data_IF_043956785529
#
_entry.id   IF_043956785529
#
_cell.length_a   1.000
_cell.length_b   1.000
_cell.length_c   1.000
_cell.angle_alpha   90.00
_cell.angle_beta   90.00
_cell.angle_gamma   90.00
#
_symmetry.space_group_name_H-M   'P 1'
#
loop_
_entity.id
_entity.type
_entity.pdbx_description
1 polymer ?
#
# COMPACT_ATOMS: atom_id res chain seq x y z
N UNK A 1 -16.65 16.72 -10.73
CA UNK A 1 -15.98 17.28 -10.36
C UNK A 1 -14.92 17.45 -11.97
N UNK A 2 -14.85 18.46 -12.56
CA UNK A 2 -13.92 18.23 -13.66
C UNK A 2 -12.37 18.49 -13.34
N UNK A 3 -11.59 18.24 -13.19
CA UNK A 3 -10.06 18.22 -13.58
C UNK A 3 -9.05 18.50 -14.87
N UNK A 4 -8.22 19.64 -14.56
CA UNK A 4 -7.47 19.76 -15.78
C UNK A 4 -6.81 18.68 -16.37
N UNK A 5 -6.14 18.63 -18.06
CA UNK A 5 -5.21 17.40 -18.20
C UNK A 5 -3.89 17.45 -17.43
N UNK A 6 -2.85 18.86 -17.36
CA UNK A 6 -2.09 18.57 -16.70
C UNK A 6 -2.17 17.94 -15.28
N UNK A 7 -3.21 18.19 -14.95
CA UNK A 7 -3.79 17.55 -13.19
C UNK A 7 -4.09 15.83 -13.78
N UNK A 8 -4.14 15.62 -14.61
CA UNK A 8 -4.34 14.11 -15.70
C UNK A 8 -3.22 13.72 -15.68
N UNK A 9 -2.01 14.69 -16.02
CA UNK A 9 -0.76 13.29 -16.87
C UNK A 9 -0.28 13.71 -15.64
N UNK A 10 -0.56 14.67 -14.58
CA UNK A 10 0.91 14.19 -12.91
C UNK A 10 0.18 13.79 -11.96
N UNK A 11 -0.78 13.54 -11.89
CA UNK A 11 -1.52 12.42 -10.81
C UNK A 11 -1.45 11.07 -11.88
N UNK A 12 -0.88 10.29 -10.68
CA UNK A 12 -1.52 8.78 -10.59
C UNK A 12 -2.62 7.80 -10.74
N UNK A 13 -2.75 7.36 -11.65
CA UNK A 13 -4.18 6.32 -11.63
C UNK A 13 -5.16 5.96 -10.00
N UNK A 14 -3.66 6.29 -9.09
CA UNK A 14 -4.63 6.04 -7.84
C UNK A 14 -5.08 7.09 -7.08
N UNK A 15 -4.24 8.54 -7.36
CA UNK A 15 -4.45 9.73 -6.66
C UNK A 15 -6.09 9.85 -7.52
N UNK A 16 -6.60 9.78 -9.01
CA UNK A 16 -7.51 9.88 -9.20
C UNK A 16 -8.76 8.90 -9.25
N UNK A 17 -8.71 7.78 -8.97
CA UNK A 17 -9.35 6.78 -8.40
C UNK A 17 -8.80 6.65 -6.91
N UNK A 18 -10.30 6.83 -6.30
CA UNK A 18 -10.09 6.92 -5.07
C UNK A 18 -10.19 5.60 -4.22
N UNK A 19 -8.99 5.38 -3.19
CA UNK A 19 -8.82 4.27 -2.61
C UNK A 19 -9.54 3.08 -3.63
N UNK A 20 -8.85 1.58 -4.13
CA UNK A 20 -9.69 0.35 -4.51
C UNK A 20 -10.21 -0.30 -3.27
N UNK A 21 -11.15 -0.66 -3.51
CA UNK A 21 -12.31 -1.53 -2.40
C UNK A 21 -11.25 -2.46 -1.58
N UNK A 22 -10.25 -2.87 -1.75
CA UNK A 22 -9.15 -3.03 -0.71
C UNK A 22 -8.60 -2.30 0.25
N UNK A 23 -8.43 -1.19 -0.06
CA UNK A 23 -7.62 -0.51 0.44
C UNK A 23 -8.73 0.57 1.69
N UNK A 24 -9.67 0.95 1.08
CA UNK A 24 -11.13 1.45 2.04
C UNK A 24 -10.99 0.70 2.90
N UNK A 25 -11.36 -0.58 2.45
CA UNK A 25 -11.53 -1.50 3.48
C UNK A 25 -10.45 -2.09 4.42
N UNK A 26 -9.09 -2.40 3.73
CA UNK A 26 -8.22 -1.71 4.93
C UNK A 26 -8.08 -0.52 5.72
N UNK A 27 -8.01 0.67 5.18
CA UNK A 27 -7.72 1.67 5.65
C UNK A 27 -8.87 2.01 6.99
N UNK A 28 -9.91 1.16 6.45
CA UNK A 28 -11.19 1.29 7.51
C UNK A 28 -11.17 0.23 8.72
N UNK A 29 -10.53 -1.01 8.58
CA UNK A 29 -9.91 -1.68 9.99
C UNK A 29 -8.84 -1.56 10.70
N UNK A 30 -8.02 -0.66 9.80
CA UNK A 30 -6.44 -0.15 10.78
C UNK A 30 -7.17 1.36 11.21
N UNK A 31 -7.78 1.85 11.01
CA UNK A 31 -8.62 3.20 11.40
C UNK A 31 -9.60 2.77 12.62
N UNK A 32 -9.71 1.16 12.76
CA UNK A 32 -10.73 0.57 14.03
C UNK A 32 -10.10 -0.66 14.46
N UNK A 33 -8.64 -0.27 14.91
CA UNK A 33 -7.62 -2.08 15.10
C UNK A 33 -8.26 -2.19 16.41
N UNK A 34 -9.25 -1.71 16.75
CA UNK A 34 -9.80 -2.47 18.67
C UNK A 34 -10.86 -2.75 18.50
N UNK A 35 -11.46 -3.07 17.54
CA UNK A 35 -13.15 -3.79 16.72
C UNK A 35 -12.85 -4.44 16.11
N UNK A 36 -14.11 -5.67 15.90
CA UNK A 36 -14.31 -6.90 14.88
C UNK A 36 -15.61 -5.74 14.03
N UNK A 37 -15.73 -6.10 13.07
CA UNK A 37 -17.10 -5.81 12.00
C UNK A 37 -17.71 -6.72 10.95
N UNK A 38 -18.72 -6.48 10.95
CA UNK A 38 -19.33 -7.53 9.81
C UNK A 38 -19.29 -6.85 8.46
N UNK A 39 -19.17 -7.92 7.46
CA UNK A 39 -18.75 -7.25 6.09
C UNK A 39 -19.58 -6.19 5.73
N UNK A 40 -21.24 -6.37 6.02
CA UNK A 40 -22.33 -5.77 5.71
C UNK A 40 -21.91 -3.98 6.40
N UNK A 41 -22.02 -3.89 7.82
CA UNK A 41 -21.47 -3.16 7.79
C UNK A 41 -20.14 -2.09 7.62
N UNK A 42 -18.94 -2.67 7.78
CA UNK A 42 -18.03 -2.18 6.39
C UNK A 42 -18.88 -1.59 5.40
N UNK A 43 -19.38 -2.12 4.90
CA UNK A 43 -19.93 -1.82 3.41
C UNK A 43 -20.84 -0.90 3.78
N UNK A 44 -21.63 -0.42 4.53
CA UNK A 44 -22.05 0.33 4.69
C UNK A 44 -21.75 1.91 5.37
N UNK A 45 -20.36 1.52 6.25
CA UNK A 45 -19.52 2.72 6.02
C UNK A 45 -18.89 3.17 5.84
N UNK A 46 -18.32 2.21 4.54
CA UNK A 46 -17.15 3.34 3.53
C UNK A 46 -18.19 3.62 1.76
N UNK A 47 -19.78 3.35 1.78
CA UNK A 47 -20.17 3.50 1.14
C UNK A 47 -20.16 2.71 0.24
N UNK A 48 -19.89 1.36 0.08
CA UNK A 48 -19.55 0.00 -1.12
C UNK A 48 -20.36 -1.31 -1.10
N UNK A 49 -20.35 -1.57 -2.28
CA UNK A 49 -21.28 -2.66 -2.34
C UNK A 49 -20.78 -3.93 -1.48
N UNK A 50 -21.71 -4.45 -0.99
CA UNK A 50 -21.64 -5.53 0.01
C UNK A 50 -20.87 -6.67 -0.35
N UNK A 51 -21.19 -7.26 -2.01
CA UNK A 51 -20.57 -7.81 -2.85
C UNK A 51 -18.40 -7.17 -3.13
N UNK A 52 -18.42 -6.45 -3.49
CA UNK A 52 -17.27 -5.54 -3.48
C UNK A 52 -16.17 -5.73 -1.83
N UNK A 53 -16.80 -5.65 -0.97
CA UNK A 53 -16.29 -5.79 -0.32
C UNK A 53 -15.83 -7.01 0.27
N UNK A 54 -16.95 -8.06 0.46
CA UNK A 54 -16.71 -9.45 0.51
C UNK A 54 -15.52 -10.27 -0.05
N UNK A 55 -16.00 -9.61 -1.58
CA UNK A 55 -14.35 -9.78 -2.04
C UNK A 55 -12.86 -9.29 -1.93
N UNK A 56 -13.24 -7.56 -1.48
CA UNK A 56 -12.02 -7.33 -1.13
C UNK A 56 -11.06 -7.67 0.19
N UNK A 57 -12.45 -8.27 1.43
CA UNK A 57 -12.07 -9.07 3.22
C UNK A 57 -11.66 -10.76 2.36
N UNK A 58 -11.83 -10.95 1.75
CA UNK A 58 -11.15 -12.35 0.96
C UNK A 58 -9.87 -12.21 0.21
N UNK A 59 -9.80 -10.83 -0.24
CA UNK A 59 -8.31 -11.05 -0.97
C UNK A 59 -7.13 -10.89 0.01
N UNK A 60 -7.71 -9.72 1.26
CA UNK A 60 -7.01 -9.14 2.15
C UNK A 60 -6.51 -10.48 3.19
N UNK A 61 -7.59 -11.76 3.21
CA UNK A 61 -7.40 -12.96 4.07
C UNK A 61 -6.51 -13.10 3.84
N UNK A 62 -6.18 -13.48 2.56
CA UNK A 62 -5.26 -14.33 1.83
C UNK A 62 -4.14 -13.95 1.81
N UNK A 63 -3.84 -13.05 1.82
CA UNK A 63 -2.69 -12.01 2.36
C UNK A 63 -2.43 -11.67 3.81
N UNK A 64 -3.33 -12.48 4.53
CA UNK A 64 -2.86 -12.50 6.34
C UNK A 64 -2.95 -11.30 6.77
N UNK A 65 -3.97 -10.03 6.08
CA UNK A 65 -3.88 -8.47 6.31
C UNK A 65 -5.07 -8.25 7.57
N UNK A 66 -5.90 -9.68 7.16
CA UNK A 66 -7.32 -9.10 7.96
C UNK A 66 -7.45 -11.10 8.90
N UNK A 67 -7.86 -10.42 10.25
CA UNK A 67 -8.85 -12.11 10.76
C UNK A 67 -9.98 -12.03 10.46
N UNK A 68 -10.75 -13.58 10.07
CA UNK A 68 -12.07 -13.85 10.01
C UNK A 68 -12.20 -14.98 11.26
N UNK A 69 -13.03 -14.37 12.11
CA UNK A 69 -13.60 -14.94 13.21
C UNK A 69 -15.34 -14.97 13.10
N UNK A 70 -15.81 -16.22 13.09
CA UNK A 70 -17.15 -16.23 12.48
C UNK A 70 -17.84 -15.45 11.32
N UNK A 71 -18.40 -14.43 11.85
CA UNK A 71 -19.10 -13.34 10.81
C UNK A 71 -18.06 -11.80 10.47
N UNK A 72 -17.33 -11.99 12.00
CA UNK A 72 -16.63 -10.55 12.07
C UNK A 72 -15.52 -10.57 11.51
N UNK A 73 -14.56 -9.81 10.87
CA UNK A 73 -13.53 -9.45 10.53
C UNK A 73 -12.34 -8.15 11.19
N UNK A 74 -11.53 -8.57 11.26
CA UNK A 74 -10.66 -7.53 12.11
C UNK A 74 -9.02 -7.20 11.31
N UNK A 75 -8.47 -6.12 11.44
CA UNK A 75 -6.98 -6.22 11.09
C UNK A 75 -6.24 -7.48 11.80
N UNK A 76 -5.27 -8.05 11.11
CA UNK A 76 -4.47 -8.07 12.12
C UNK A 76 -3.90 -7.62 12.57
N UNK A 77 -3.47 -8.62 13.57
CA UNK A 77 -2.12 -8.20 14.95
C UNK A 77 -0.75 -7.70 14.38
N UNK A 78 -0.88 -8.73 13.36
CA UNK A 78 0.92 -8.87 12.94
C UNK A 78 1.14 -7.85 12.11
N UNK A 79 1.98 -6.44 12.99
CA UNK A 79 2.52 -5.30 12.40
C UNK A 79 3.39 -6.24 11.34
N UNK A 80 4.38 -6.61 11.41
CA UNK A 80 5.61 -7.06 10.47
C UNK A 80 4.84 -7.17 9.25
N UNK A 81 3.89 -8.30 8.75
CA UNK A 81 2.73 -8.11 7.99
C UNK A 81 2.01 -7.19 7.26
N UNK A 82 1.81 -6.13 8.09
CA UNK A 82 0.82 -4.96 7.92
C UNK A 82 2.35 -3.75 7.10
N UNK A 83 3.60 -3.69 8.13
CA UNK A 83 4.35 -3.05 7.65
C UNK A 83 5.20 -3.50 5.84
N UNK A 84 4.87 -4.55 5.69
CA UNK A 84 5.11 -5.00 4.32
C UNK A 84 4.31 -4.58 3.33
N UNK A 85 2.63 -4.23 3.70
CA UNK A 85 1.79 -4.27 2.88
C UNK A 85 1.77 -2.41 2.83
N UNK A 86 2.33 -1.82 4.19
CA UNK A 86 2.26 -0.12 4.13
C UNK A 86 3.05 0.57 3.96
N UNK A 87 4.36 -0.14 4.39
CA UNK A 87 5.30 0.46 4.28
C UNK A 87 6.39 0.91 3.11
N UNK A 88 6.71 0.02 2.55
CA UNK A 88 8.20 0.06 1.60
C UNK A 88 7.34 0.57 0.32
N UNK A 89 6.65 0.25 -0.71
CA UNK A 89 6.18 1.35 -1.73
C UNK A 89 5.81 2.72 -1.12
N UNK A 90 4.77 2.49 -0.28
CA UNK A 90 3.85 4.16 0.22
C UNK A 90 5.15 5.10 0.62
N UNK A 91 6.09 4.49 1.14
CA UNK A 91 7.12 5.72 1.58
C UNK A 91 8.43 5.78 0.31
N UNK A 92 8.35 4.91 -0.36
CA UNK A 92 9.38 5.17 -1.34
C UNK A 92 9.06 5.85 -2.55
N UNK A 93 6.94 5.47 -2.88
CA UNK A 93 6.43 6.77 -3.70
C UNK A 93 6.30 7.76 -3.12
N UNK A 94 6.39 8.53 -1.89
CA UNK A 94 6.10 9.34 -1.02
C UNK A 94 7.73 10.24 -1.16
N UNK A 95 8.57 9.23 -0.89
CA UNK A 95 9.77 10.05 -1.19
C UNK A 95 10.76 10.48 -2.33
N UNK A 96 10.29 9.51 -3.01
CA UNK A 96 10.48 9.78 -4.99
C UNK A 96 9.50 11.03 -5.34
N UNK A 97 8.54 11.36 -5.03
CA UNK A 97 7.76 12.28 -5.23
C UNK A 97 8.24 13.63 -4.77
N UNK A 98 8.65 13.43 -4.00
CA UNK A 98 9.74 14.54 -2.94
C UNK A 98 10.86 14.73 -3.43
N UNK A 99 11.42 13.84 -3.59
CA UNK A 99 13.08 14.12 -3.85
C UNK A 99 13.54 13.64 -5.58
N UNK A 100 12.83 13.03 -5.94
CA UNK A 100 12.76 12.56 -7.46
C UNK A 100 13.23 11.34 -7.35
N UNK A 101 12.79 9.89 -8.18
CA UNK A 101 12.74 9.10 -8.45
C UNK A 101 13.95 8.61 -8.73
N UNK A 102 14.88 7.84 -7.66
CA UNK A 102 16.60 6.94 -8.50
C UNK A 102 16.73 6.66 -9.92
N UNK A 103 17.66 7.65 -10.87
CA UNK A 103 18.33 7.20 -11.59
C UNK A 103 19.37 6.16 -11.83
N UNK A 104 18.75 5.17 -12.07
CA UNK A 104 19.75 4.09 -11.94
C UNK A 104 21.44 4.37 -13.07
N UNK A 105 20.89 5.07 -14.18
CA UNK A 105 21.93 5.06 -15.29
C UNK A 105 22.71 6.21 -14.42
N UNK A 106 21.97 7.44 -13.58
CA UNK A 106 23.24 8.22 -13.31
C UNK A 106 23.67 8.05 -12.27
N UNK A 107 23.08 7.06 -11.55
CA UNK A 107 23.89 6.32 -9.99
C UNK A 107 24.89 5.40 -11.09
N UNK A 108 25.31 4.64 -11.95
CA UNK A 108 26.24 4.34 -12.68
C UNK A 108 27.24 5.10 -12.72
N UNK A 109 26.71 5.93 -13.61
CA UNK A 109 28.00 6.84 -14.19
C UNK A 109 28.80 7.56 -13.34
N UNK A 110 27.89 7.80 -12.18
CA UNK A 110 29.00 8.04 -11.06
C UNK A 110 29.62 7.57 -9.85
N UNK A 111 29.25 5.89 -10.25
CA UNK A 111 30.04 4.79 -9.12
C UNK A 111 31.32 4.30 -9.50
N UNK A 112 32.03 4.82 -8.85
CA UNK A 112 33.88 4.79 -9.09
C UNK A 112 33.73 3.46 -9.76
N UNK A 113 35.04 3.40 -10.71
CA UNK A 113 35.27 2.18 -11.65
C UNK A 113 35.85 0.79 -10.05
N UNK A 114 36.56 1.68 -9.47
CA UNK A 114 37.46 1.25 -8.63
C UNK A 114 36.42 0.12 -7.31
N UNK A 115 37.03 -1.28 -7.06
CA UNK A 115 36.19 -1.99 -6.24
C UNK A 115 36.25 -1.58 -4.98
N UNK A 116 35.43 -1.41 -4.27
CA UNK A 116 34.90 -0.98 -2.76
C UNK A 116 36.23 -1.33 -2.19
N UNK A 117 36.81 -1.02 -1.08
CA UNK A 117 38.20 -1.31 -0.29
C UNK A 117 37.88 -2.34 0.81
N UNK A 118 36.94 -2.79 0.74
CA UNK A 118 36.34 -4.24 1.80
C UNK A 118 36.93 -5.06 0.68
N UNK A 119 36.86 -5.25 -0.85
CA UNK A 119 36.92 -6.07 -2.03
C UNK A 119 38.66 -6.69 -2.07
N UNK A 120 39.26 -5.87 -1.53
CA UNK A 120 40.95 -6.19 -1.86
C UNK A 120 41.86 -6.60 -1.20
N UNK A 121 41.69 -7.94 -2.27
CA UNK A 121 42.80 -8.89 -2.13
C UNK A 121 42.75 -9.65 -0.63
N UNK A 122 42.48 -11.06 -0.25
CA UNK A 122 42.73 -12.31 -0.13
C UNK A 122 43.87 -12.77 -0.86
N UNK A 123 45.01 -12.05 -0.92
CA UNK A 123 46.18 -12.87 -1.27
C UNK A 123 46.32 -13.53 -3.02
#
# INVERSE_FOLDING_TARGET
MSIDRDTFEDASEDELAGLSAPDQVLGFLAAHDDRAFEAREIASRIDLDTGSVSTALSRLKRRGLVEHKATYWAITNDSDRLTEYDGYERATALFNDRLGSEDEAAWRDRSPDEPHPSLGDEA
#
